data_IF_832061873972
#
_entry.id   IF_832061873972
#
_cell.length_a   1.000
_cell.length_b   1.000
_cell.length_c   1.000
_cell.angle_alpha   90.00
_cell.angle_beta   90.00
_cell.angle_gamma   90.00
#
_symmetry.space_group_name_H-M   'P 1'
#
loop_
_entity.id
_entity.type
_entity.pdbx_description
1 polymer ?
#
# COMPACT_ATOMS: atom_id res chain seq x y z
N UNK A 1 0.35 -13.59 -1.65
CA UNK A 1 1.66 -13.84 -2.49
C UNK A 1 1.60 -12.99 -3.75
N UNK A 2 0.47 -12.45 -4.32
CA UNK A 2 0.30 -11.65 -5.51
C UNK A 2 1.24 -10.29 -5.14
N UNK A 3 1.39 -9.70 -4.44
CA UNK A 3 2.55 -8.03 -3.98
C UNK A 3 4.11 -8.97 -3.70
N UNK A 4 4.00 -9.86 -4.11
CA UNK A 4 5.45 -10.22 -3.55
C UNK A 4 6.80 -10.29 -4.46
N UNK A 5 6.08 -9.90 -6.00
CA UNK A 5 7.09 -9.25 -6.89
C UNK A 5 7.38 -7.76 -6.98
N UNK A 6 6.48 -7.27 -5.95
CA UNK A 6 6.47 -5.51 -6.36
C UNK A 6 6.69 -5.13 -4.67
N UNK A 7 6.93 -5.69 -3.85
CA UNK A 7 7.15 -5.62 -2.47
C UNK A 7 8.73 -5.46 -2.69
N UNK A 8 9.41 -4.44 -2.07
CA UNK A 8 11.07 -4.13 -1.18
C UNK A 8 11.10 -4.45 -0.11
N UNK A 9 11.79 -5.33 0.57
CA UNK A 9 11.61 -5.02 1.84
C UNK A 9 12.37 -4.12 2.35
N UNK A 10 12.25 -3.23 3.96
CA UNK A 10 12.54 -2.17 4.32
C UNK A 10 12.92 -2.63 5.77
N UNK A 11 14.28 -2.24 5.73
CA UNK A 11 14.88 -2.38 7.39
C UNK A 11 14.04 -1.39 7.68
N UNK A 12 13.93 -0.85 9.44
CA UNK A 12 13.60 0.05 9.96
C UNK A 12 14.78 0.00 11.17
N UNK A 13 15.53 1.08 11.47
CA UNK A 13 16.55 0.63 12.07
C UNK A 13 15.93 1.35 13.78
N UNK A 14 16.21 0.95 14.85
CA UNK A 14 15.67 0.80 16.11
C UNK A 14 17.02 0.24 17.17
N UNK A 15 16.00 0.21 18.63
CA UNK A 15 16.74 -0.69 19.25
C UNK A 15 16.40 -2.21 18.78
N UNK A 16 15.91 -2.68 18.47
CA UNK A 16 15.50 -3.53 17.94
C UNK A 16 15.02 -3.56 16.19
N UNK A 17 15.78 -3.73 15.04
CA UNK A 17 15.88 -4.16 13.58
C UNK A 17 14.50 -4.76 13.49
N UNK A 18 13.72 -3.89 12.55
CA UNK A 18 12.19 -4.45 11.74
C UNK A 18 12.43 -4.79 10.62
N UNK A 19 12.20 -5.64 9.80
CA UNK A 19 12.56 -5.65 8.53
C UNK A 19 10.71 -5.83 7.76
N UNK A 20 10.33 -4.79 7.31
CA UNK A 20 8.75 -4.73 6.58
C UNK A 20 8.72 -5.50 5.36
N UNK A 21 8.09 -6.65 5.15
CA UNK A 21 7.66 -7.32 4.32
C UNK A 21 6.33 -7.47 3.86
N UNK A 22 5.36 -6.77 4.16
CA UNK A 22 3.81 -7.16 4.21
C UNK A 22 3.10 -5.41 4.59
N UNK A 23 2.22 -5.53 3.59
CA UNK A 23 1.16 -4.48 4.19
C UNK A 23 0.88 -4.54 5.42
N UNK A 24 0.72 -3.24 5.93
CA UNK A 24 0.53 -3.21 7.82
C UNK A 24 -1.31 -3.28 8.49
N UNK A 25 -1.68 -2.74 7.71
CA UNK A 25 -3.09 -1.95 8.03
C UNK A 25 -4.44 -3.33 7.85
N UNK A 26 -3.85 -4.31 6.62
CA UNK A 26 -5.29 -5.13 5.66
C UNK A 26 -6.33 -5.81 7.17
N UNK A 27 -5.04 -6.42 8.39
CA UNK A 27 -5.42 -7.59 8.95
C UNK A 27 -6.43 -6.54 10.27
N UNK A 28 -6.20 -5.24 10.03
CA UNK A 28 -6.70 -4.54 11.58
C UNK A 28 -8.08 -4.23 11.51
N UNK A 29 -8.85 -5.20 11.04
CA UNK A 29 -10.17 -4.79 11.11
C UNK A 29 -11.18 -5.83 12.14
N UNK A 30 -12.32 -5.35 12.74
CA UNK A 30 -13.40 -5.92 13.40
C UNK A 30 -14.84 -5.96 12.93
N UNK A 31 -14.69 -6.90 12.10
CA UNK A 31 -16.02 -6.96 11.16
C UNK A 31 -17.36 -6.50 12.03
N UNK A 32 -17.64 -7.08 12.97
CA UNK A 32 -18.72 -6.90 13.97
C UNK A 32 -19.04 -5.54 14.55
N UNK A 33 -18.02 -4.70 14.49
CA UNK A 33 -18.05 -3.39 14.62
C UNK A 33 -18.22 -2.60 13.74
N UNK A 34 -17.80 -2.67 12.22
CA UNK A 34 -18.33 -2.08 11.07
C UNK A 34 -19.63 -1.52 11.40
N UNK A 35 -20.62 -2.27 11.45
CA UNK A 35 -22.52 -1.68 11.38
C UNK A 35 -22.56 -0.46 12.16
N UNK A 36 -21.49 -0.32 13.54
CA UNK A 36 -21.96 0.45 14.67
C UNK A 36 -21.22 1.79 14.52
N UNK A 37 -20.19 1.71 13.93
CA UNK A 37 -19.36 2.89 13.54
C UNK A 37 -19.89 4.26 12.83
N UNK A 38 -19.66 5.19 14.25
CA UNK A 38 -20.34 6.76 13.93
C UNK A 38 -19.40 7.14 12.87
N UNK A 39 -20.46 7.72 11.83
CA UNK A 39 -19.70 8.95 10.58
C UNK A 39 -18.42 9.42 11.21
N UNK A 40 -17.33 9.71 10.56
CA UNK A 40 -16.41 10.22 11.07
C UNK A 40 -16.54 11.75 10.36
N UNK A 41 -16.86 12.38 9.27
CA UNK A 41 -16.68 13.39 8.81
C UNK A 41 -17.71 14.55 9.02
N UNK A 42 -19.22 14.21 9.03
CA UNK A 42 -20.43 14.98 9.05
C UNK A 42 -21.82 13.92 9.97
N UNK A 43 -22.23 14.28 10.72
CA UNK A 43 -23.25 13.59 11.73
C UNK A 43 -24.27 12.66 10.81
N UNK A 44 -24.41 13.07 9.89
CA UNK A 44 -25.87 12.24 9.11
C UNK A 44 -24.83 11.84 7.86
N UNK A 45 -23.59 11.97 7.58
CA UNK A 45 -23.10 10.82 6.57
C UNK A 45 -22.62 9.78 6.69
N UNK A 46 -21.97 8.86 5.98
CA UNK A 46 -22.03 7.78 5.47
C UNK A 46 -20.51 7.02 5.29
N UNK A 47 -19.51 7.96 5.50
CA UNK A 47 -18.24 7.71 5.62
C UNK A 47 -17.86 7.42 6.94
N UNK A 48 -17.03 6.14 7.61
CA UNK A 48 -16.48 5.84 8.76
C UNK A 48 -15.20 5.71 8.54
N UNK A 49 -14.29 5.00 10.07
CA UNK A 49 -13.18 4.35 9.53
C UNK A 49 -12.79 3.37 9.28
N UNK A 50 -13.64 2.86 9.30
CA UNK A 50 -13.42 0.96 8.18
C UNK A 50 -13.98 1.18 7.00
N UNK A 51 -14.77 2.32 6.07
CA UNK A 51 -14.83 2.23 5.04
C UNK A 51 -14.16 3.40 4.19
N UNK A 52 -13.45 4.26 5.15
CA UNK A 52 -12.15 5.10 4.70
C UNK A 52 -10.97 4.32 3.89
N UNK A 53 -10.01 4.94 3.66
CA UNK A 53 -8.64 4.44 3.66
C UNK A 53 -8.04 5.18 4.91
N UNK A 54 -6.99 4.37 5.47
CA UNK A 54 -6.23 4.94 6.36
C UNK A 54 -4.95 6.15 6.02
N UNK A 55 -4.63 6.41 7.01
CA UNK A 55 -3.14 6.89 7.03
C UNK A 55 -2.00 6.53 6.73
N UNK A 56 -1.23 6.79 5.86
CA UNK A 56 -0.23 5.34 5.68
C UNK A 56 0.97 5.93 5.04
N UNK A 57 1.97 5.20 5.39
CA UNK A 57 3.87 6.04 5.28
C UNK A 57 4.31 4.73 4.13
N UNK A 58 4.29 5.42 2.54
CA UNK A 58 4.93 4.62 1.72
C UNK A 58 5.65 5.20 0.63
N UNK A 59 6.18 4.40 0.02
CA UNK A 59 6.70 5.37 -1.38
C UNK A 59 6.66 3.95 -2.53
N UNK A 60 7.01 4.42 -3.97
CA UNK A 60 6.35 3.46 -5.73
C UNK A 60 7.06 4.10 -6.12
N UNK A 61 8.35 3.64 -6.80
CA UNK A 61 8.89 4.23 -8.53
C UNK A 61 8.34 2.77 -9.06
N UNK A 62 8.37 3.93 -10.51
CA UNK A 62 8.94 3.29 -11.91
C UNK A 62 9.91 3.75 -12.85
N UNK A 63 9.98 2.78 -13.64
CA UNK A 63 11.44 3.32 -14.52
C UNK A 63 10.90 3.10 -15.81
N UNK A 64 10.56 4.80 -16.94
CA UNK A 64 10.28 4.41 -18.03
C UNK A 64 10.86 4.95 -18.91
N UNK A 65 11.22 4.16 -20.16
CA UNK A 65 12.56 4.37 -21.42
C UNK A 65 11.03 4.73 -22.60
N UNK A 66 11.74 5.48 -23.33
CA UNK A 66 11.27 5.26 -24.87
C UNK A 66 11.42 4.33 -25.45
N UNK A 67 10.14 4.46 -26.78
CA UNK A 67 10.29 2.85 -27.42
C UNK A 67 11.41 2.74 -28.26
N UNK A 68 12.24 4.05 -28.19
CA UNK A 68 13.33 3.98 -29.31
C UNK A 68 14.58 3.52 -28.69
N UNK A 69 14.89 3.33 -27.10
CA UNK A 69 15.64 3.43 -26.32
C UNK A 69 15.46 2.11 -25.86
N UNK A 70 14.42 1.71 -25.79
CA UNK A 70 13.88 -0.04 -25.10
C UNK A 70 13.96 -1.01 -26.30
N UNK A 71 14.15 -0.31 -27.51
CA UNK A 71 14.86 -1.03 -28.64
C UNK A 71 16.30 -1.37 -28.84
N UNK A 72 17.10 -0.09 -28.75
CA UNK A 72 18.58 -0.14 -28.58
C UNK A 72 19.17 -0.63 -27.19
N UNK A 73 18.43 -1.04 -26.29
CA UNK A 73 18.76 -1.74 -24.81
C UNK A 73 18.40 -2.91 -24.98
N UNK A 74 17.83 -3.56 -25.88
CA UNK A 74 16.87 -4.81 -25.91
C UNK A 74 16.16 -5.38 -24.54
N UNK A 75 15.33 -4.34 -24.14
CA UNK A 75 14.51 -4.36 -22.82
C UNK A 75 13.45 -5.12 -23.11
N UNK A 76 13.02 -5.91 -22.46
CA UNK A 76 11.58 -6.19 -22.44
C UNK A 76 10.48 -5.48 -21.46
N UNK A 77 9.14 -4.55 -21.92
CA UNK A 77 8.98 -4.00 -20.71
C UNK A 77 7.55 -4.99 -20.36
N UNK A 78 7.36 -4.56 -18.93
CA UNK A 78 6.49 -4.98 -18.12
C UNK A 78 4.97 -4.69 -18.22
N UNK A 79 4.66 -3.84 -19.58
CA UNK A 79 3.18 -3.12 -19.50
C UNK A 79 3.19 -2.52 -20.78
#
# INVERSE_FOLDING_TARGET
>A
GYFKNEIIPVEVPGKQVVTVIEDEDYKKVNFDKIPTLKPTFQKDGTITAANASNLNDGAAAVVLVSGEKLKELGLKPLA
#
